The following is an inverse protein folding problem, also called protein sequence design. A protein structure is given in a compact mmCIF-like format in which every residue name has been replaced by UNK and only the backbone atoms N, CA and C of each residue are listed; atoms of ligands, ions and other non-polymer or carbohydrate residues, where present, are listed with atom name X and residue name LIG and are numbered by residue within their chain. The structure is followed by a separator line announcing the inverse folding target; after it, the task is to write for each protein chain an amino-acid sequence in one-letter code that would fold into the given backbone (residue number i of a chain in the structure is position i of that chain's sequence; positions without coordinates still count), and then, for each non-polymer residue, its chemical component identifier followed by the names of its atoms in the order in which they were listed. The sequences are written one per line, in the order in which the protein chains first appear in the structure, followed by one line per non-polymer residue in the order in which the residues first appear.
data_IF_843949060448
#
_entry.id   IF_843949060448
#
_cell.length_a   1.000
_cell.length_b   1.000
_cell.length_c   1.000
_cell.angle_alpha   90.00
_cell.angle_beta   90.00
_cell.angle_gamma   90.00
#
_symmetry.space_group_name_H-M   'P 1'
#
loop_
_entity.id
_entity.type
_entity.pdbx_description
1 polymer ?
#
# COMPACT_ATOMS: atom_id res chain seq x y z
N UNK A 1 -19.90 19.95 -14.90
CA UNK A 1 -18.23 20.49 -14.00
C UNK A 1 -17.22 19.58 -15.17
N UNK A 2 -16.38 19.90 -15.80
CA UNK A 2 -15.36 19.00 -16.48
C UNK A 2 -14.80 18.30 -15.47
N UNK A 3 -13.95 17.38 -16.63
CA UNK A 3 -13.31 16.65 -15.49
C UNK A 3 -11.57 16.70 -14.74
N UNK A 4 -11.21 17.54 -15.51
CA UNK A 4 -9.98 18.46 -14.95
C UNK A 4 -10.36 19.46 -13.54
N UNK A 5 -11.87 19.83 -13.51
CA UNK A 5 -12.01 20.61 -12.39
C UNK A 5 -12.18 19.36 -11.21
N UNK A 6 -12.57 18.38 -11.21
CA UNK A 6 -13.15 17.35 -10.28
C UNK A 6 -11.80 16.81 -10.07
N UNK A 7 -10.55 16.27 -10.76
CA UNK A 7 -9.77 15.95 -10.17
C UNK A 7 -8.96 16.93 -9.81
N UNK A 8 -8.75 18.23 -9.90
CA UNK A 8 -8.37 19.45 -9.36
C UNK A 8 -8.64 19.61 -8.02
N UNK A 9 -10.14 19.50 -7.63
CA UNK A 9 -10.73 19.72 -6.25
C UNK A 9 -9.97 17.82 -5.51
N UNK A 10 -10.25 17.32 -6.17
CA UNK A 10 -9.60 15.90 -4.85
C UNK A 10 -7.90 16.12 -4.89
N UNK A 11 -7.66 16.45 -5.78
CA UNK A 11 -6.21 17.28 -5.19
C UNK A 11 -5.69 18.00 -4.46
N UNK A 12 -6.76 18.91 -4.10
CA UNK A 12 -6.67 20.07 -2.80
C UNK A 12 -7.14 18.95 -2.12
N UNK A 13 -8.26 18.37 -1.91
CA UNK A 13 -8.72 18.07 -0.58
C UNK A 13 -7.51 16.76 0.03
N UNK A 14 -6.59 15.94 -0.63
CA UNK A 14 -5.60 15.50 -0.32
C UNK A 14 -4.49 16.21 0.68
N UNK A 15 -4.19 17.27 -0.07
CA UNK A 15 -3.31 18.12 0.45
C UNK A 15 -3.79 19.35 1.94
N UNK A 16 -4.92 19.40 1.90
CA UNK A 16 -5.90 20.13 2.62
C UNK A 16 -6.17 19.95 4.37
N UNK A 17 -6.35 18.26 3.66
CA UNK A 17 -6.57 17.01 5.11
C UNK A 17 -5.12 17.10 5.90
N UNK A 18 -5.01 17.43 6.81
CA UNK A 18 -3.62 17.29 7.59
C UNK A 18 -3.75 15.72 7.67
N UNK A 19 -5.03 15.02 7.99
CA UNK A 19 -4.61 13.35 8.14
C UNK A 19 -4.56 12.69 6.93
N UNK A 20 -5.18 13.29 5.73
CA UNK A 20 -4.36 12.23 4.18
C UNK A 20 -2.98 12.52 3.48
N UNK A 21 -3.05 14.30 4.29
CA UNK A 21 -1.25 14.70 3.56
C UNK A 21 -0.46 13.80 4.70
N UNK A 22 -0.96 13.78 6.12
CA UNK A 22 0.05 12.85 7.34
C UNK A 22 0.32 11.76 6.90
N UNK A 23 -0.47 11.08 6.63
CA UNK A 23 -0.67 9.66 6.73
C UNK A 23 0.18 9.29 4.94
N UNK A 24 0.27 10.12 3.85
CA UNK A 24 0.75 9.99 3.36
C UNK A 24 2.43 10.29 3.64
N UNK A 25 2.71 11.01 3.75
CA UNK A 25 3.87 11.51 4.40
C UNK A 25 4.85 10.63 5.35
N UNK A 26 3.71 9.69 6.08
CA UNK A 26 4.07 8.52 6.98
C UNK A 26 4.52 7.76 6.23
N UNK A 27 3.66 7.01 5.60
CA UNK A 27 4.61 5.98 4.18
C UNK A 27 5.88 6.01 4.07
N UNK A 28 6.06 7.25 3.49
CA UNK A 28 7.90 7.72 3.27
C UNK A 28 8.44 7.72 4.71
N UNK A 29 8.40 8.75 5.27
CA UNK A 29 9.02 8.81 6.81
C UNK A 29 9.43 7.36 7.66
N UNK A 30 7.97 6.59 8.32
CA UNK A 30 8.00 5.71 8.66
C UNK A 30 9.05 3.92 8.21
N UNK A 31 8.84 4.28 6.85
CA UNK A 31 9.40 3.21 5.58
C UNK A 31 11.02 2.89 6.09
N UNK A 32 11.04 4.76 5.30
CA UNK A 32 12.82 4.85 5.34
C UNK A 32 13.48 4.96 6.83
N UNK A 33 12.62 5.36 7.73
CA UNK A 33 13.58 5.22 8.81
C UNK A 33 13.63 3.89 9.65
N UNK A 34 12.56 3.37 9.54
CA UNK A 34 12.61 2.11 9.93
C UNK A 34 13.72 1.16 9.28
N UNK A 35 13.71 1.17 7.76
CA UNK A 35 14.73 0.56 6.82
C UNK A 35 16.61 0.96 7.53
N UNK A 36 16.39 2.15 7.75
CA UNK A 36 17.88 2.84 8.50
C UNK A 36 18.21 2.47 9.85
N UNK A 37 17.32 2.13 10.59
CA UNK A 37 17.62 2.20 12.19
C UNK A 37 17.53 0.06 11.67
N UNK A 38 16.90 -0.35 10.89
CA UNK A 38 17.25 -2.06 11.25
C UNK A 38 18.52 -2.69 10.19
N UNK A 39 18.35 -1.76 9.54
CA UNK A 39 20.04 -2.42 8.56
C UNK A 39 20.82 -1.84 9.75
N UNK A 40 21.30 -0.37 9.70
CA UNK A 40 22.40 -0.21 10.64
C UNK A 40 22.44 -0.92 12.13
N UNK A 41 21.07 -1.37 12.54
CA UNK A 41 21.42 -2.16 13.89
C UNK A 41 21.49 -3.65 13.63
N UNK A 42 21.11 -4.48 13.12
CA UNK A 42 21.40 -5.84 12.72
C UNK A 42 21.58 -6.31 11.22
N UNK A 43 21.34 -5.03 10.17
CA UNK A 43 20.96 -5.58 8.75
C UNK A 43 22.41 -6.91 8.21
N UNK A 44 23.51 -6.57 8.71
CA UNK A 44 24.82 -7.25 8.89
C UNK A 44 24.58 -8.50 9.44
N UNK A 45 24.28 -8.66 10.17
CA UNK A 45 24.52 -10.01 11.06
C UNK A 45 22.89 -10.49 10.68
N UNK A 46 22.08 -9.94 9.71
CA UNK A 46 20.76 -11.13 9.41
C UNK A 46 21.30 -11.48 8.12
N UNK A 47 22.24 -10.80 7.16
CA UNK A 47 22.53 -11.11 5.95
C UNK A 47 23.68 -12.33 5.86
N UNK A 48 24.71 -12.64 7.15
CA UNK A 48 25.38 -13.36 7.27
C UNK A 48 24.61 -14.64 7.58
N UNK A 49 23.22 -14.81 7.52
CA UNK A 49 22.82 -15.85 8.14
C UNK A 49 22.41 -17.04 6.94
N UNK A 50 23.15 -18.01 6.60
CA UNK A 50 22.96 -19.02 6.02
C UNK A 50 21.41 -19.26 4.93
N UNK A 51 21.89 -19.23 4.05
CA UNK A 51 20.23 -19.15 3.40
C UNK A 51 19.35 -17.55 3.07
N UNK A 52 19.88 -16.82 3.66
CA UNK A 52 19.11 -15.12 3.63
C UNK A 52 18.91 -14.72 2.34
N UNK A 53 17.73 -14.57 1.94
CA UNK A 53 17.22 -14.04 0.96
C UNK A 53 17.70 -12.18 0.72
N UNK A 54 18.58 -11.91 0.72
CA UNK A 54 19.29 -10.45 0.93
C UNK A 54 18.23 -9.58 0.48
N UNK A 55 17.81 -9.71 -0.71
CA UNK A 55 16.74 -9.00 -1.76
C UNK A 55 15.63 -8.73 -0.55
N UNK A 56 14.71 -9.79 0.25
CA UNK A 56 13.70 -9.19 0.69
C UNK A 56 14.30 -8.34 2.03
N UNK A 57 14.96 -8.93 2.58
CA UNK A 57 15.70 -8.45 3.85
C UNK A 57 15.95 -6.83 3.46
N UNK A 58 16.31 -6.55 2.76
CA UNK A 58 16.18 -4.99 2.08
C UNK A 58 15.68 -4.54 2.02
N UNK A 59 14.00 -4.99 1.89
CA UNK A 59 12.69 -4.60 1.86
C UNK A 59 11.72 -4.76 3.31
N UNK A 60 12.54 -5.80 4.10
CA UNK A 60 11.67 -6.03 5.15
C UNK A 60 10.94 -4.50 5.93
N UNK A 61 11.26 -3.24 5.80
CA UNK A 61 10.95 -2.69 6.62
C UNK A 61 9.42 -2.17 5.72
N UNK A 62 8.76 -2.54 4.93
CA UNK A 62 8.03 -2.30 3.71
C UNK A 62 6.43 -3.03 4.57
N UNK A 63 6.63 -3.74 5.25
CA UNK A 63 5.91 -4.37 5.89
C UNK A 63 5.03 -3.59 7.14
N UNK A 64 6.19 -2.14 7.62
CA UNK A 64 5.56 -1.55 8.46
C UNK A 64 5.20 -0.03 7.51
N UNK A 65 5.72 0.15 6.54
CA UNK A 65 5.39 1.17 4.99
C UNK A 65 3.70 0.75 4.98
N UNK A 66 3.57 -0.62 4.66
CA UNK A 66 2.26 -1.23 4.50
C UNK A 66 0.71 -0.65 5.26
N UNK A 67 1.38 -0.56 6.59
CA UNK A 67 0.75 0.02 7.64
C UNK A 67 0.20 0.99 7.14
N UNK A 68 1.04 2.22 7.04
CA UNK A 68 0.65 3.44 6.59
C UNK A 68 0.21 4.33 5.26
N UNK A 69 0.64 2.66 4.37
CA UNK A 69 -0.46 2.69 3.35
C UNK A 69 -1.63 2.60 3.20
N UNK A 70 -2.01 1.64 3.77
CA UNK A 70 -3.24 1.33 4.67
C UNK A 70 -3.87 2.22 5.09
N UNK A 71 -3.51 3.00 6.30
CA UNK A 71 -3.96 4.63 6.70
C UNK A 71 -4.08 5.46 5.73
N UNK A 72 -3.29 5.86 4.81
CA UNK A 72 -3.42 6.58 3.61
C UNK A 72 -4.54 6.11 2.57
N UNK A 73 -4.58 5.25 2.50
CA UNK A 73 -5.71 4.65 1.35
C UNK A 73 -7.06 5.22 2.57
N UNK A 74 -7.21 4.40 3.65
CA UNK A 74 -8.54 4.93 4.45
C UNK A 74 -8.49 6.28 4.72
N UNK A 75 -7.66 6.90 5.44
CA UNK A 75 -7.94 8.70 5.86
C UNK A 75 -8.41 9.31 4.52
N UNK A 76 -7.47 9.22 2.89
CA UNK A 76 -8.21 9.83 1.79
C UNK A 76 -9.48 9.41 1.68
N UNK A 77 -10.01 8.36 2.14
CA UNK A 77 -11.66 8.52 1.90
C UNK A 77 -12.21 8.51 3.11
N UNK A 78 -11.68 8.07 3.86
CA UNK A 78 -12.71 8.54 5.41
C UNK A 78 -13.09 9.32 5.61
N UNK A 79 -12.74 10.70 5.29
CA UNK A 79 -12.70 12.11 5.09
C UNK A 79 -13.73 13.02 4.50
N UNK A 80 -14.56 12.05 3.32
CA UNK A 80 -15.68 11.96 2.88
C UNK A 80 -17.25 11.57 4.10
N UNK A 81 -16.85 10.81 4.62
CA UNK A 81 -17.50 10.25 5.52
C UNK A 81 -18.24 10.68 6.75
N UNK A 82 -17.21 11.90 7.40
CA UNK A 82 -16.67 12.77 8.50
C UNK A 82 -17.40 14.00 8.15
N UNK A 83 -18.70 14.24 9.04
CA UNK A 83 -19.55 15.39 9.08
C UNK A 83 -20.61 15.76 7.81
N UNK A 84 -20.20 14.64 7.53
CA UNK A 84 -21.64 15.02 5.89
C UNK A 84 -21.04 15.27 4.97
N UNK A 85 -19.53 15.69 4.91
CA UNK A 85 -18.70 15.95 3.75
C UNK A 85 -19.38 15.29 2.19
N UNK A 86 -19.84 14.14 2.52
CA UNK A 86 -20.08 13.26 0.95
C UNK A 86 -21.13 14.16 0.00
N UNK A 87 -22.25 14.17 1.07
CA UNK A 87 -23.86 15.21 0.70
C UNK A 87 -22.84 16.05 0.28
N UNK A 88 -21.78 17.07 0.66
CA UNK A 88 -21.26 18.73 0.28
C UNK A 88 -20.68 18.07 -1.17
N UNK A 89 -19.92 17.23 -1.13
CA UNK A 89 -19.30 16.75 -2.43
C UNK A 89 -20.37 16.12 -3.70
N UNK A 90 -21.17 15.39 -3.25
CA UNK A 90 -22.12 15.31 -4.11
C UNK A 90 -23.34 16.52 -4.43
N UNK A 91 -23.19 17.12 -3.73
CA UNK A 91 -24.09 18.76 -4.54
C UNK A 91 -23.41 19.73 -5.56
N UNK A 92 -21.92 19.88 -4.86
CA UNK A 92 -20.93 19.87 -6.06
C UNK A 92 -21.08 19.28 -7.35
N UNK A 93 -20.82 18.18 -7.35
CA UNK A 93 -20.52 17.02 -8.23
C UNK A 93 -21.64 16.04 -7.83
N UNK A 94 -23.00 16.23 -8.81
CA UNK A 94 -23.73 15.11 -8.87
C UNK A 94 -23.42 13.46 -9.74
N UNK A 95 -22.50 13.74 -10.24
CA UNK A 95 -21.80 12.54 -10.87
C UNK A 95 -21.42 11.83 -10.16
N UNK A 96 -21.93 10.51 -9.27
CA UNK A 96 -21.15 9.82 -8.66
C UNK A 96 -20.24 8.76 -9.10
N UNK A 97 -20.76 8.74 -10.04
CA UNK A 97 -19.17 7.99 -10.95
C UNK A 97 -18.07 8.64 -11.26
N UNK A 98 -18.04 9.85 -11.35
CA UNK A 98 -16.99 11.08 -12.25
C UNK A 98 -16.56 11.22 -10.51
N UNK A 99 -17.01 11.70 -9.44
CA UNK A 99 -16.37 12.38 -8.22
C UNK A 99 -15.35 10.52 -7.36
N UNK A 100 -16.19 9.38 -7.80
CA UNK A 100 -15.40 8.60 -7.19
C UNK A 100 -15.04 7.62 -7.60
N UNK A 101 -14.52 7.83 -9.59
CA UNK A 101 -13.37 7.77 -10.39
C UNK A 101 -11.98 8.91 -10.43
N UNK A 102 -12.48 9.97 -10.32
CA UNK A 102 -11.72 11.19 -9.53
C UNK A 102 -10.63 10.84 -8.73
N UNK A 103 -11.48 10.45 -7.29
CA UNK A 103 -10.99 10.37 -6.32
C UNK A 103 -9.76 9.46 -6.16
N UNK A 104 -10.31 7.95 -6.61
CA UNK A 104 -10.18 6.75 -6.57
C UNK A 104 -8.65 7.04 -7.28
N UNK A 105 -8.44 7.76 -8.91
CA UNK A 105 -7.52 8.51 -9.33
C UNK A 105 -6.44 9.11 -8.77
N UNK A 106 -6.52 10.41 -8.37
CA UNK A 106 -6.16 10.94 -6.91
C UNK A 106 -5.21 10.42 -6.10
N UNK A 107 -5.96 9.43 -5.19
CA UNK A 107 -5.34 8.64 -4.58
C UNK A 107 -4.43 7.56 -4.89
N UNK A 108 -4.77 6.77 -6.02
CA UNK A 108 -3.78 5.65 -6.61
C UNK A 108 -2.56 6.70 -7.08
N UNK A 109 -2.65 7.62 -8.07
CA UNK A 109 -1.51 8.57 -8.63
C UNK A 109 -0.51 8.95 -7.68
N UNK A 110 -1.39 9.44 -6.52
CA UNK A 110 -0.12 9.52 -5.15
C UNK A 110 0.89 8.45 -5.17
N UNK A 111 -0.55 7.30 -4.19
CA UNK A 111 0.16 5.79 -3.75
C UNK A 111 0.90 5.54 -4.73
N UNK A 112 1.31 5.63 -5.92
CA UNK A 112 1.92 5.10 -6.80
C UNK A 112 3.20 6.13 -6.42
N UNK A 113 3.32 7.24 -6.58
CA UNK A 113 3.91 8.25 -6.51
C UNK A 113 5.35 7.77 -5.36
N UNK A 114 4.15 8.02 -4.33
CA UNK A 114 5.46 7.88 -3.08
C UNK A 114 5.58 6.05 -2.96
N UNK A 115 4.57 5.59 -3.39
CA UNK A 115 5.45 4.04 -2.62
C UNK A 115 6.23 3.53 -3.77
N UNK A 116 6.77 4.25 -5.17
CA UNK A 116 7.73 4.20 -6.13
C UNK A 116 8.86 4.75 -5.11
N UNK A 117 8.89 6.14 -4.92
CA UNK A 117 9.57 7.25 -4.31
C UNK A 117 10.21 6.52 -2.53
N UNK A 118 9.54 5.77 -1.75
CA UNK A 118 9.18 5.36 -1.27
C UNK A 118 10.28 3.90 -1.20
N UNK A 119 10.01 2.78 -1.74
CA UNK A 119 11.00 1.53 -2.33
C UNK A 119 12.29 1.91 -2.50
N UNK A 120 12.64 2.78 -3.88
CA UNK A 120 13.72 3.07 -3.92
C UNK A 120 14.53 3.52 -3.29
N UNK A 121 13.92 4.48 -1.96
CA UNK A 121 14.89 5.35 -1.19
C UNK A 121 14.97 4.31 -0.20
N UNK A 122 13.80 3.40 0.38
CA UNK A 122 14.51 2.42 1.28
C UNK A 122 15.30 1.57 0.44
N UNK A 123 15.59 1.05 -0.58
CA UNK A 123 16.13 0.33 -0.74
C UNK A 123 17.88 1.12 -1.33
N UNK A 124 18.36 1.83 -1.80
CA UNK A 124 20.06 2.64 -1.63
C UNK A 124 19.69 3.13 -0.46
N UNK A 125 18.83 3.46 0.55
CA UNK A 125 19.22 3.73 2.15
C UNK A 125 19.92 3.03 2.68
N UNK A 126 18.92 1.60 2.52
CA UNK A 126 19.57 0.42 3.23
C UNK A 126 20.51 -0.64 2.77
N UNK A 127 20.76 -0.40 1.44
CA UNK A 127 21.90 -0.64 0.89
C UNK A 127 23.61 0.03 1.08
N UNK A 128 23.50 1.00 1.86
CA UNK A 128 24.41 2.17 2.47
C UNK A 128 25.41 1.35 3.19
N UNK A 129 24.65 0.66 3.95
CA UNK A 129 24.74 0.20 5.52
C UNK A 129 25.16 -1.21 5.62
N UNK A 130 25.41 -2.07 4.00
CA UNK A 130 24.91 -3.45 4.28
C UNK A 130 26.34 -4.00 3.72
N UNK A 131 27.51 -3.07 3.32
CA UNK A 131 29.17 -3.12 2.90
C UNK A 131 29.13 -4.38 2.00
N UNK A 132 29.93 -5.44 2.25
CA UNK A 132 30.24 -6.66 1.41
C UNK A 132 28.70 -7.16 0.96
N UNK A 133 27.83 -7.37 1.20
CA UNK A 133 26.12 -7.75 1.19
C UNK A 133 25.31 -6.85 0.36
N UNK A 134 26.22 -4.93 0.07
CA UNK A 134 25.30 -4.29 -0.46
C UNK A 134 25.05 -4.85 -2.11
N UNK A 135 23.57 -4.69 -2.13
CA UNK A 135 22.91 -5.26 -3.82
C UNK A 135 23.23 -3.60 -4.29
N UNK A 136 23.80 -3.85 -5.78
CA UNK A 136 23.12 -2.78 -6.72
C UNK A 136 21.92 -2.82 -7.25
N UNK A 137 21.44 -1.80 -8.31
CA UNK A 137 19.92 -1.82 -8.98
C UNK A 137 20.29 -2.92 -9.63
N UNK A 138 21.37 -3.14 -10.29
CA UNK A 138 21.52 -3.88 -11.99
C UNK A 138 21.90 -5.67 -11.01
N UNK A 139 21.47 -5.54 -10.06
CA UNK A 139 22.00 -7.22 -9.23
C UNK A 139 20.35 -7.80 -9.48
N UNK A 140 20.08 -9.03 -9.93
CA UNK A 140 19.03 -9.74 -10.14
C UNK A 140 17.88 -9.66 -9.15
N UNK A 141 16.80 -9.17 -9.54
CA UNK A 141 15.70 -9.18 -9.31
C UNK A 141 15.09 -7.53 -8.36
N UNK A 142 16.70 -6.71 -8.02
CA UNK A 142 16.51 -6.09 -7.52
C UNK A 142 15.25 -4.50 -8.56
N UNK A 143 15.45 -3.88 -9.13
CA UNK A 143 14.93 -3.29 -10.01
C UNK A 143 13.26 -3.89 -9.97
N UNK A 144 13.53 -4.69 -10.11
CA UNK A 144 12.10 -5.57 -9.91
C UNK A 144 11.42 -5.37 -8.73
N UNK A 145 11.85 -5.55 -7.26
CA UNK A 145 11.43 -5.54 -6.31
C UNK A 145 11.27 -3.77 -5.82
N UNK A 146 12.34 -2.97 -6.34
CA UNK A 146 11.95 -1.79 -6.32
C UNK A 146 10.39 -1.01 -6.89
N UNK A 147 10.41 -1.32 -8.25
CA UNK A 147 9.08 -1.00 -8.94
C UNK A 147 7.81 -1.87 -8.39
N UNK A 148 7.97 -3.08 -7.78
CA UNK A 148 7.19 -3.94 -7.21
C UNK A 148 6.70 -3.38 -5.91
N UNK A 149 7.90 -3.18 -4.73
CA UNK A 149 7.29 -2.90 -3.79
C UNK A 149 6.55 -1.45 -3.68
N UNK A 150 7.10 -0.46 -4.62
CA UNK A 150 6.20 0.70 -4.88
C UNK A 150 4.69 0.65 -4.91
N UNK A 151 4.60 -0.61 -6.40
CA UNK A 151 3.21 -1.06 -6.44
C UNK A 151 2.34 -1.47 -5.28
N UNK A 152 2.87 -2.78 -4.68
CA UNK A 152 2.96 -3.21 -3.88
C UNK A 152 1.86 -2.39 -2.46
N UNK A 153 2.76 -1.03 -2.34
CA UNK A 153 2.43 0.01 -1.30
C UNK A 153 0.85 0.86 -1.88
N UNK A 154 0.96 0.90 -3.69
CA UNK A 154 -0.33 1.54 -3.50
C UNK A 154 -1.45 0.59 -4.00
N UNK A 155 -1.37 -0.46 -4.08
CA UNK A 155 -2.24 -1.52 -4.41
C UNK A 155 -2.95 -1.47 -2.99
N UNK A 156 -1.88 -1.74 -1.77
CA UNK A 156 -2.41 -1.88 -0.58
C UNK A 156 -3.41 -0.76 0.22
N UNK A 157 -2.85 0.79 -0.51
CA UNK A 157 -3.47 2.05 -0.39
C UNK A 157 -5.09 2.11 -1.14
N UNK A 158 -4.73 1.39 -2.30
CA UNK A 158 -6.45 1.29 -2.99
C UNK A 158 -7.20 0.46 -2.10
N UNK A 159 -6.59 -0.99 -2.02
CA UNK A 159 -7.79 -1.89 -1.17
C UNK A 159 -7.86 -1.35 -0.05
N UNK A 160 -7.14 -0.31 0.69
CA UNK A 160 -7.91 0.13 1.65
C UNK A 160 -8.74 1.20 1.86
N UNK A 161 -8.97 1.98 0.85
CA UNK A 161 -9.41 3.11 -0.22
C UNK A 161 -10.60 2.67 -0.52
N UNK A 162 -10.53 1.32 -1.15
CA UNK A 162 -12.07 0.59 -1.51
C UNK A 162 -12.82 -0.06 -0.03
N UNK A 163 -11.98 -0.31 0.16
CA UNK A 163 -12.44 -0.88 1.49
C UNK A 163 -13.70 0.10 2.41
N UNK A 164 -12.58 0.88 2.76
CA UNK A 164 -13.26 2.48 3.21
C UNK A 164 -14.52 3.01 2.73
N UNK A 165 -14.75 3.15 1.06
CA UNK A 165 -15.58 3.12 1.09
C UNK A 165 -16.80 2.31 1.26
N UNK A 166 -17.10 0.99 1.58
CA UNK A 166 -17.63 -0.15 1.94
C UNK A 166 -18.34 0.13 3.45
N UNK A 167 -17.32 0.31 3.87
CA UNK A 167 -17.45 0.38 5.46
C UNK A 167 -17.84 1.70 6.11
N UNK A 168 -17.85 3.16 5.12
CA UNK A 168 -17.95 4.21 5.67
C UNK A 168 -17.37 4.38 7.22
N UNK A 169 -16.52 3.74 7.44
CA UNK A 169 -15.14 4.20 8.87
C UNK A 169 -13.93 3.82 8.68
N UNK A 170 -13.37 4.90 8.97
CA UNK A 170 -11.82 4.18 8.79
C UNK A 170 -11.60 3.64 10.35
N UNK A 171 -11.72 3.79 11.46
CA UNK A 171 -11.95 2.75 12.49
C UNK A 171 -12.15 1.99 11.85
N UNK A 172 -13.65 1.44 11.59
CA UNK A 172 -13.49 -0.15 11.00
C UNK A 172 -12.49 -0.78 9.87
N UNK A 173 -12.03 0.06 9.31
CA UNK A 173 -11.53 -0.28 8.09
C UNK A 173 -9.59 -0.71 8.68
N UNK A 174 -9.18 -0.14 9.88
CA UNK A 174 -7.90 -0.19 10.87
C UNK A 174 -8.01 -0.98 11.11
N UNK A 175 -8.98 -1.47 11.97
CA UNK A 175 -9.19 -2.35 13.13
C UNK A 175 -9.40 -3.62 12.78
N UNK A 176 -9.76 -3.68 11.12
CA UNK A 176 -9.88 -5.12 10.48
C UNK A 176 -8.75 -5.30 9.74
N UNK A 177 -7.89 -4.01 9.15
CA UNK A 177 -6.86 -4.75 8.50
C UNK A 177 -5.50 -5.01 8.46
N UNK A 178 -5.05 -4.12 9.81
CA UNK A 178 -4.30 -3.98 10.49
C UNK A 178 -3.96 -5.32 11.56
N UNK A 179 -4.70 -6.08 12.16
CA UNK A 179 -4.81 -7.13 12.90
C UNK A 179 -4.78 -8.39 12.19
N UNK A 180 -5.73 -8.20 10.68
CA UNK A 180 -5.44 -9.46 9.76
C UNK A 180 -3.99 -9.26 9.37
N UNK A 181 -3.17 -8.45 8.48
CA UNK A 181 -2.29 -8.57 8.45
C UNK A 181 -1.24 -9.00 9.32
N UNK A 182 -1.23 -8.57 10.19
CA UNK A 182 -0.24 -8.57 11.25
C UNK A 182 -0.54 -10.04 11.59
N UNK A 183 -1.74 -10.54 11.95
CA UNK A 183 -1.73 -12.33 12.64
C UNK A 183 -2.07 -13.29 11.66
N UNK A 184 -2.63 -12.80 10.56
CA UNK A 184 -2.84 -14.27 9.45
C UNK A 184 -1.14 -14.23 8.93
N UNK A 185 0.00 -13.04 8.96
CA UNK A 185 1.14 -13.67 8.55
C UNK A 185 1.68 -14.09 8.98
N UNK A 186 1.61 -13.76 10.57
CA UNK A 186 2.49 -14.55 12.20
C UNK A 186 1.59 -16.23 12.00
N UNK A 187 0.48 -16.71 11.88
CA UNK A 187 0.46 -17.31 12.17
C UNK A 187 -0.01 -18.83 11.44
N UNK A 188 -0.49 -18.01 9.70
CA UNK A 188 -1.04 -18.88 8.74
C UNK A 188 0.45 -19.49 8.16
N UNK A 189 1.42 -18.41 8.26
CA UNK A 189 2.62 -18.93 7.66
C UNK A 189 2.90 -20.35 8.08
N UNK A 190 2.74 -20.94 8.97
CA UNK A 190 2.85 -22.47 9.50
C UNK A 190 2.06 -23.83 9.48
N UNK A 191 1.09 -23.40 8.64
CA UNK A 191 -0.56 -24.38 8.88
C UNK A 191 -1.32 -23.99 8.18
N UNK A 192 -1.30 -23.27 6.80
CA UNK A 192 -2.25 -23.49 5.60
C UNK A 192 -1.84 -22.82 4.49
N UNK A 193 -0.51 -23.48 3.62
CA UNK A 193 0.11 -23.09 2.71
C UNK A 193 -0.57 -22.34 1.18
N UNK A 194 -1.67 -23.23 1.46
CA UNK A 194 -2.21 -23.13 -0.15
C UNK A 194 -3.42 -21.69 -0.17
N UNK A 195 -3.82 -21.05 0.95
CA UNK A 195 -5.36 -20.18 0.89
C UNK A 195 -3.98 -18.37 1.43
N UNK A 196 -3.58 -19.17 2.01
CA UNK A 196 -2.61 -17.78 2.75
C UNK A 196 -2.28 -16.83 1.53
N UNK A 197 -1.42 -17.88 0.45
CA UNK A 197 -0.89 -17.37 -0.59
C UNK A 197 -1.07 -16.48 -1.55
N UNK A 198 -2.64 -16.46 -1.43
CA UNK A 198 -3.26 -15.79 -2.40
C UNK A 198 -3.83 -14.55 -1.65
N UNK A 199 -3.42 -14.49 -0.25
CA UNK A 199 -4.24 -13.12 0.41
C UNK A 199 -3.30 -11.60 0.20
N UNK A 200 -3.44 -10.41 -0.03
CA UNK A 200 -3.48 -9.84 -0.71
C UNK A 200 -1.96 -8.83 -0.78
N UNK A 201 -1.42 -9.48 1.15
CA UNK A 201 -0.34 -9.04 1.63
C UNK A 201 0.57 -10.34 0.98
N UNK A 202 0.60 -11.47 1.81
CA UNK A 202 1.76 -12.03 1.05
C UNK A 202 1.76 -12.49 -0.16
N UNK A 203 0.69 -11.98 -1.39
CA UNK A 203 0.99 -12.21 -2.77
C UNK A 203 1.53 -11.08 -3.02
N UNK A 204 1.19 -10.09 -2.37
CA UNK A 204 1.95 -9.13 -2.95
C UNK A 204 3.61 -8.94 -3.14
N UNK A 205 3.71 -9.56 -1.79
CA UNK A 205 5.29 -9.40 -1.49
C UNK A 205 6.28 -10.29 -1.71
N UNK A 206 5.85 -11.52 -2.31
CA UNK A 206 6.33 -12.08 -3.64
C UNK A 206 7.24 -11.43 -4.27
N UNK A 207 6.66 -10.16 -4.60
CA UNK A 207 7.77 -9.62 -5.85
C UNK A 207 8.84 -8.99 -5.12
N UNK A 208 9.19 -9.01 -3.87
CA UNK A 208 10.33 -8.47 -2.92
C UNK A 208 11.30 -9.17 -2.64
N UNK A 209 10.70 -11.15 -3.11
CA UNK A 209 11.91 -12.45 -2.87
C UNK A 209 12.76 -12.30 -3.95
N UNK A 210 13.80 -12.41 -4.14
CA UNK A 210 14.85 -12.80 -4.98
C UNK A 210 14.38 -14.18 -5.59
N UNK A 211 14.18 -14.78 -4.93
CA UNK A 211 13.96 -16.13 -5.73
C UNK A 211 12.46 -16.58 -4.84
N UNK A 212 11.24 -16.41 -5.34
CA UNK A 212 9.77 -16.52 -4.76
C UNK A 212 9.74 -18.12 -4.50
N UNK A 213 8.86 -18.28 -3.44
CA UNK A 213 8.65 -19.96 -2.91
C UNK A 213 7.37 -19.96 -3.02
N UNK A 214 6.80 -20.78 -3.68
CA UNK A 214 5.60 -21.38 -3.69
C UNK A 214 4.79 -20.99 -5.31
N UNK A 215 3.17 -21.10 -5.27
CA UNK A 215 2.78 -20.84 -6.76
C UNK A 215 2.89 -19.71 -7.50
N UNK A 216 2.96 -19.03 -6.56
CA UNK A 216 2.93 -17.44 -7.46
C UNK A 216 4.68 -16.58 -7.26
N UNK A 217 4.51 -16.58 -8.86
CA UNK A 217 5.46 -15.71 -9.59
C UNK A 217 5.77 -14.29 -8.86
N UNK A 218 6.80 -13.30 -9.02
CA UNK A 218 6.39 -12.11 -8.41
C UNK A 218 5.09 -10.95 -8.85
N UNK A 219 5.18 -11.28 -10.45
CA UNK A 219 4.21 -10.11 -10.90
C UNK A 219 3.01 -10.90 -10.72
N UNK A 220 2.43 -12.54 -10.98
CA UNK A 220 1.33 -12.59 -10.25
C UNK A 220 0.67 -12.77 -9.34
N UNK A 221 2.10 -12.64 -8.10
CA UNK A 221 1.24 -12.04 -6.92
C UNK A 221 0.99 -10.53 -6.75
N UNK A 222 1.74 -9.38 -7.53
CA UNK A 222 1.34 -8.45 -7.46
C UNK A 222 -0.13 -8.33 -8.60
N UNK A 223 -0.41 -9.47 -9.04
CA UNK A 223 -1.76 -9.32 -9.81
C UNK A 223 -2.82 -9.56 -9.14
N UNK A 224 -2.67 -10.97 -8.04
CA UNK A 224 -3.69 -11.10 -7.21
C UNK A 224 -4.28 -10.12 -5.99
N UNK A 225 -2.55 -9.10 -5.89
CA UNK A 225 -3.43 -7.44 -4.71
C UNK A 225 -3.73 -6.72 -5.51
N UNK A 226 -3.98 -6.39 -6.82
CA UNK A 226 -4.67 -6.00 -7.54
C UNK A 226 -6.03 -6.13 -8.08
N UNK A 227 -5.89 -7.50 -7.87
CA UNK A 227 -7.11 -8.48 -7.95
C UNK A 227 -8.27 -7.90 -6.45
N UNK A 228 -7.99 -8.20 -5.43
CA UNK A 228 -8.29 -7.61 -4.27
C UNK A 228 -8.47 -6.07 -4.22
N UNK A 229 -7.69 -5.09 -4.64
CA UNK A 229 -7.95 -3.81 -4.69
C UNK A 229 -9.31 -3.53 -6.08
N UNK A 230 -8.59 -3.76 -6.83
CA UNK A 230 -9.97 -4.08 -7.72
C UNK A 230 -11.62 -4.53 -7.04
N UNK A 231 -11.42 -5.41 -6.51
CA UNK A 231 -12.25 -6.25 -5.94
C UNK A 231 -13.47 -5.32 -4.97
N UNK A 232 -12.23 -4.77 -3.97
CA UNK A 232 -12.66 -3.55 -3.03
C UNK A 232 -12.85 -2.76 -4.00
N UNK A 233 -12.38 -1.72 -4.36
CA UNK A 233 -12.67 -0.89 -5.30
C UNK A 233 -14.35 -0.96 -5.96
N UNK A 234 -14.30 -2.00 -6.92
CA UNK A 234 -15.42 -2.39 -7.74
C UNK A 234 -17.12 -2.23 -6.35
N UNK A 235 -16.48 -3.18 -4.94
CA UNK A 235 -17.58 -3.40 -4.15
C UNK A 235 -17.93 -1.84 -3.68
N UNK A 236 -17.10 -0.88 -3.28
CA UNK A 236 -16.70 0.51 -2.81
C UNK A 236 -17.97 1.35 -3.77
N UNK A 237 -17.54 1.43 -5.35
CA UNK A 237 -18.45 1.38 -6.06
C UNK A 237 -19.61 1.43 -6.48
N UNK A 238 -19.99 0.13 -6.28
CA UNK A 238 -21.17 -0.36 -6.29
C UNK A 238 -22.42 -0.18 -4.50
N UNK A 239 -21.75 0.21 -3.35
CA UNK A 239 -22.06 0.47 -1.99
C UNK A 239 -22.93 1.99 -2.11
N UNK A 240 -21.71 2.57 -3.68
CA UNK A 240 -21.97 3.99 -3.28
C UNK A 240 -23.11 4.62 -4.37
N UNK A 241 -23.11 3.61 -5.39
CA UNK A 241 -24.37 3.84 -6.11
C UNK A 241 -25.51 3.45 -5.71
N UNK A 242 -25.39 2.38 -5.17
CA UNK A 242 -26.86 1.54 -4.10
C UNK A 242 -27.42 2.06 -2.68
N UNK A 243 -26.27 2.42 -2.34
CA UNK A 243 -26.57 3.56 -0.73
C UNK A 243 -26.92 5.11 -0.64
N UNK A 244 -27.99 5.57 0.11
CA UNK A 244 -27.90 6.66 -0.05
C UNK A 244 -27.37 7.64 0.90
N UNK A 245 -26.85 8.57 0.41
CA UNK A 245 -25.51 9.84 1.07
C UNK A 245 -26.65 10.25 2.29
#
# INVERSE_FOLDING_TARGET
MSTTAVLRSEWIKVRSVRASAGSLVAVFTTTVAITILATAAVGQAEADNEGADLLFGAFYALNFGQIAAIAFGTTAVSSEYLNGALRVSLAAVPNRNLLYAAKITVVGALAIVVGLLTSFVTFLSGQAFMGSYALGLGDPGALRACVGGGLYLALMSLFAAGLTVVLRSAVAVLSLLIPFILIVSFVVGDMAASVADFLPDHAGQQVLHQDPVGTLGPWTGLAVTAGWAAAALLAGWWALRRRDA
#
